data_IF_332624216379
#
_entry.id   IF_332624216379
#
_cell.length_a   1.000
_cell.length_b   1.000
_cell.length_c   1.000
_cell.angle_alpha   90.00
_cell.angle_beta   90.00
_cell.angle_gamma   90.00
#
_symmetry.space_group_name_H-M   'P 1'
#
loop_
_entity.id
_entity.type
_entity.pdbx_description
1 polymer ?
#
# COMPACT_ATOMS: atom_id res chain seq x y z
N UNK A 1 48.22 17.64 34.72
CA UNK A 1 47.25 17.67 35.45
C UNK A 1 46.04 16.59 35.03
N UNK A 2 46.15 15.68 36.42
CA UNK A 2 45.73 14.26 36.36
C UNK A 2 44.61 14.62 37.46
N UNK A 3 42.97 14.57 37.11
CA UNK A 3 41.51 14.91 37.87
C UNK A 3 41.40 12.67 38.12
N UNK A 4 41.27 12.60 39.47
CA UNK A 4 40.38 11.80 40.17
C UNK A 4 39.30 11.98 40.01
N UNK A 5 38.18 11.14 39.33
CA UNK A 5 36.39 11.21 39.77
C UNK A 5 36.35 9.88 40.91
N UNK A 6 35.66 10.24 42.05
CA UNK A 6 35.33 9.70 43.05
C UNK A 6 33.86 9.15 42.80
N UNK A 7 33.62 7.87 43.07
CA UNK A 7 32.56 7.05 43.15
C UNK A 7 31.77 6.79 44.46
N UNK A 8 30.96 7.40 44.43
CA UNK A 8 29.78 7.39 46.05
C UNK A 8 29.10 6.44 45.62
N UNK A 9 29.12 5.53 46.55
CA UNK A 9 28.49 4.17 46.63
C UNK A 9 26.47 4.64 47.66
N UNK A 10 25.62 4.48 47.34
CA UNK A 10 24.33 4.66 48.22
C UNK A 10 23.56 3.09 48.15
N UNK A 11 23.69 2.82 49.05
CA UNK A 11 22.60 1.85 49.41
C UNK A 11 20.86 2.65 49.06
N UNK A 12 20.43 2.27 48.21
CA UNK A 12 19.00 2.24 48.09
C UNK A 12 18.13 1.09 48.49
N UNK A 13 16.72 0.92 48.97
CA UNK A 13 16.21 -0.05 49.61
C UNK A 13 15.46 -0.18 48.51
N UNK A 14 14.75 -1.83 48.69
CA UNK A 14 13.61 -2.15 47.13
C UNK A 14 12.49 -0.94 46.57
N UNK A 15 11.73 -0.56 47.89
CA UNK A 15 10.62 0.29 47.37
C UNK A 15 10.85 1.39 47.12
N UNK A 16 12.19 2.23 47.63
CA UNK A 16 12.66 3.82 46.71
C UNK A 16 12.73 2.98 45.65
N UNK A 17 13.32 1.98 44.76
CA UNK A 17 13.85 2.01 43.62
C UNK A 17 11.83 2.11 42.72
N UNK A 18 11.15 1.18 43.31
CA UNK A 18 9.62 1.02 42.37
C UNK A 18 9.01 2.38 42.34
N UNK A 19 8.84 3.64 43.19
CA UNK A 19 8.45 4.84 42.86
C UNK A 19 9.90 5.54 42.16
N UNK A 20 11.08 5.51 42.29
CA UNK A 20 11.35 6.16 41.35
C UNK A 20 11.53 5.49 39.68
N UNK A 21 11.70 4.14 39.33
CA UNK A 21 11.45 3.62 37.96
C UNK A 21 9.93 4.23 37.68
N UNK A 22 8.83 3.97 38.30
CA UNK A 22 7.57 4.83 37.86
C UNK A 22 7.57 6.02 37.43
N UNK A 23 7.70 6.80 37.90
CA UNK A 23 7.73 8.34 37.96
C UNK A 23 9.03 8.63 36.56
N UNK A 24 10.07 7.82 36.58
CA UNK A 24 11.01 8.34 36.03
C UNK A 24 11.02 7.35 34.23
N UNK A 25 10.55 6.38 33.94
CA UNK A 25 10.01 6.12 32.85
C UNK A 25 9.09 6.87 32.37
N UNK A 26 7.94 6.93 33.27
CA UNK A 26 6.97 7.76 32.53
C UNK A 26 7.17 8.94 32.19
N UNK A 27 8.08 9.44 33.13
CA UNK A 27 8.55 10.99 32.48
C UNK A 27 9.71 11.02 31.15
N UNK A 28 10.43 10.01 31.22
CA UNK A 28 10.94 9.50 29.74
C UNK A 28 10.62 9.38 28.81
N UNK A 29 9.36 8.57 28.77
CA UNK A 29 8.33 8.12 27.63
C UNK A 29 7.84 9.52 27.04
N UNK A 30 7.36 9.96 28.16
CA UNK A 30 6.47 11.30 27.82
C UNK A 30 7.34 12.39 27.18
N UNK A 31 8.73 12.98 27.83
CA UNK A 31 10.01 13.28 27.23
C UNK A 31 10.23 13.70 25.50
N UNK A 32 10.54 11.85 25.65
CA UNK A 32 11.14 11.51 24.15
C UNK A 32 10.01 11.71 23.02
N UNK A 33 8.90 11.60 23.42
CA UNK A 33 7.83 11.58 22.54
C UNK A 33 7.30 13.21 22.32
N UNK A 34 7.66 14.30 23.44
CA UNK A 34 7.58 15.18 23.48
C UNK A 34 8.35 16.07 22.76
N UNK A 35 9.75 15.80 22.92
CA UNK A 35 11.17 16.41 21.36
C UNK A 35 10.69 15.68 20.32
N UNK A 36 9.84 15.54 19.64
CA UNK A 36 9.57 15.09 18.24
C UNK A 36 8.91 15.33 18.21
N UNK A 37 7.52 16.27 18.24
CA UNK A 37 6.52 16.79 17.29
C UNK A 37 6.90 18.25 17.43
N UNK A 38 6.40 18.81 16.74
CA UNK A 38 6.54 20.49 17.02
C UNK A 38 4.95 21.20 17.84
N UNK A 39 5.21 22.37 18.38
CA UNK A 39 4.01 22.12 19.26
C UNK A 39 2.55 22.73 19.09
N UNK A 40 2.60 22.99 17.62
CA UNK A 40 1.40 23.84 16.93
C UNK A 40 0.67 22.60 16.10
N UNK A 41 0.61 21.18 16.59
CA UNK A 41 -0.05 19.98 15.86
C UNK A 41 -0.52 19.00 16.55
N UNK A 42 -1.00 19.16 17.74
CA UNK A 42 -1.14 18.08 18.57
C UNK A 42 -3.04 17.92 18.60
N UNK A 43 -3.38 16.68 18.24
CA UNK A 43 -5.09 16.42 18.82
C UNK A 43 -4.82 16.17 20.14
N UNK A 44 -6.05 15.96 20.41
CA UNK A 44 -6.13 14.76 21.82
C UNK A 44 -5.69 13.44 21.52
N UNK A 45 -4.92 13.31 22.47
CA UNK A 45 -4.17 12.00 22.33
C UNK A 45 -4.40 11.12 24.19
N UNK A 46 -5.23 10.20 23.75
CA UNK A 46 -5.81 9.56 25.39
C UNK A 46 -4.97 8.32 25.30
N UNK A 47 -3.81 8.53 26.60
CA UNK A 47 -3.04 7.41 26.90
C UNK A 47 -3.88 7.10 27.99
N UNK A 48 -4.11 5.46 27.92
CA UNK A 48 -4.09 4.39 29.10
C UNK A 48 -3.46 3.54 29.44
N UNK A 49 -2.95 3.63 30.62
CA UNK A 49 -2.20 2.62 31.20
C UNK A 49 -2.75 2.03 32.23
N UNK A 50 -2.64 0.45 31.69
CA UNK A 50 -3.66 -0.36 32.44
C UNK A 50 -2.32 -1.57 32.91
N UNK A 51 -2.72 -1.96 34.40
CA UNK A 51 -1.51 -2.56 35.17
C UNK A 51 -2.87 -3.37 35.34
N UNK A 52 -2.26 -5.22 34.58
CA UNK A 52 -3.34 -6.07 35.29
C UNK A 52 -2.37 -7.04 36.04
N UNK A 53 -2.85 -7.07 37.48
CA UNK A 53 -2.30 -7.96 38.28
C UNK A 53 -2.88 -9.47 38.36
N UNK A 54 -1.69 -10.61 37.43
CA UNK A 54 -1.78 -11.79 37.31
C UNK A 54 -0.78 -12.14 38.25
N UNK A 55 -0.31 -13.39 38.21
CA UNK A 55 0.34 -14.32 39.32
C UNK A 55 1.95 -13.81 38.84
N UNK A 56 3.07 -14.38 39.76
CA UNK A 56 4.31 -13.35 39.72
C UNK A 56 4.88 -12.93 38.32
N UNK A 57 4.86 -13.54 37.30
CA UNK A 57 4.88 -12.70 35.96
C UNK A 57 5.04 -11.70 35.85
N UNK A 58 5.03 -10.33 36.66
CA UNK A 58 4.29 -9.15 36.36
C UNK A 58 4.74 -8.54 34.92
N UNK A 59 4.02 -8.81 33.96
CA UNK A 59 3.71 -7.94 32.69
C UNK A 59 3.31 -6.76 32.55
N UNK A 60 4.50 -5.88 32.10
CA UNK A 60 3.93 -4.52 31.94
C UNK A 60 3.24 -4.40 30.67
N UNK A 61 2.24 -3.98 30.18
CA UNK A 61 2.04 -3.77 28.89
C UNK A 61 1.42 -2.62 28.82
N UNK A 62 1.88 -1.38 27.76
CA UNK A 62 1.86 -0.18 27.83
C UNK A 62 1.12 -0.06 26.04
N UNK A 63 0.06 0.29 25.76
CA UNK A 63 -0.65 0.37 24.91
C UNK A 63 -0.87 1.94 24.72
N UNK A 64 -0.89 2.27 22.94
CA UNK A 64 -1.61 3.35 22.32
C UNK A 64 -2.60 3.48 21.53
N UNK A 65 -3.88 4.00 21.94
CA UNK A 65 -4.91 3.66 21.39
C UNK A 65 -5.49 4.95 20.17
N UNK A 66 -5.43 5.62 19.28
CA UNK A 66 -6.47 6.48 18.26
C UNK A 66 -7.43 6.29 18.42
N UNK A 67 -8.75 7.34 19.03
CA UNK A 67 -10.37 7.09 19.02
C UNK A 67 -10.21 6.84 17.63
N UNK A 68 -10.89 6.23 16.61
CA UNK A 68 -11.43 6.50 14.94
C UNK A 68 -12.09 7.66 14.90
N UNK A 69 -11.47 8.57 14.04
CA UNK A 69 -12.21 9.37 13.29
C UNK A 69 -13.15 9.02 12.50
N UNK A 70 -14.30 9.52 12.79
CA UNK A 70 -15.14 8.85 11.33
C UNK A 70 -15.22 8.22 10.26
N UNK A 71 -14.93 6.74 10.10
CA UNK A 71 -14.39 6.38 8.48
C UNK A 71 -13.18 5.96 8.50
N UNK A 72 -12.54 6.02 9.57
CA UNK A 72 -10.85 4.96 9.10
C UNK A 72 -10.63 4.11 10.36
N UNK A 73 -10.70 3.34 10.24
CA UNK A 73 -9.97 2.04 10.92
C UNK A 73 -8.88 2.44 12.07
N UNK A 74 -9.20 2.23 13.43
CA UNK A 74 -8.13 2.58 14.37
C UNK A 74 -7.54 1.33 14.20
N UNK A 75 -5.57 1.81 14.47
CA UNK A 75 -4.47 0.97 14.69
C UNK A 75 -3.89 1.40 16.45
N UNK A 76 -4.22 -0.12 16.98
CA UNK A 76 -3.91 -0.33 18.26
C UNK A 76 -2.45 -0.96 18.44
N UNK A 77 -1.61 0.11 19.21
CA UNK A 77 0.00 -0.50 19.31
C UNK A 77 -0.24 -1.35 20.87
N UNK A 78 0.42 -2.41 21.30
CA UNK A 78 0.80 -2.77 22.70
C UNK A 78 2.44 -3.36 22.93
N UNK A 79 3.41 -2.81 23.30
CA UNK A 79 4.42 -3.72 23.95
C UNK A 79 4.20 -4.32 25.07
N UNK A 80 4.66 -5.37 25.09
CA UNK A 80 4.69 -6.71 26.46
C UNK A 80 5.94 -6.98 26.60
N UNK A 81 5.86 -6.65 27.79
CA UNK A 81 7.25 -6.93 28.77
C UNK A 81 6.75 -8.06 29.54
N UNK A 82 7.49 -9.13 29.40
CA UNK A 82 7.62 -10.48 30.20
C UNK A 82 8.93 -10.39 31.14
N UNK A 83 8.95 -10.42 32.34
CA UNK A 83 9.81 -10.92 33.06
C UNK A 83 10.98 -11.45 32.94
N UNK A 84 11.06 -12.18 31.83
CA UNK A 84 12.11 -13.46 31.65
C UNK A 84 13.22 -13.03 30.61
N UNK A 85 13.66 -11.31 30.63
CA UNK A 85 14.85 -10.46 30.04
C UNK A 85 14.55 -10.40 28.77
N UNK A 86 13.79 -11.24 27.89
CA UNK A 86 13.44 -10.45 25.91
C UNK A 86 11.82 -9.94 26.07
N UNK A 87 12.34 -8.76 25.63
CA UNK A 87 11.53 -7.90 25.50
C UNK A 87 10.56 -8.47 24.03
N UNK A 88 9.64 -8.62 23.95
CA UNK A 88 9.28 -9.59 22.66
C UNK A 88 8.06 -8.32 22.49
N UNK A 89 8.02 -8.41 21.04
CA UNK A 89 7.53 -6.75 20.80
C UNK A 89 6.11 -7.91 19.73
N UNK A 90 4.97 -7.56 19.74
CA UNK A 90 3.96 -8.76 19.49
C UNK A 90 3.02 -7.33 18.48
N UNK A 91 3.42 -7.38 17.10
CA UNK A 91 2.27 -6.57 16.36
C UNK A 91 1.12 -6.93 16.40
N UNK A 92 0.14 -6.36 16.73
CA UNK A 92 -1.37 -6.84 16.60
C UNK A 92 -2.18 -5.73 15.62
N UNK A 93 -2.07 -5.76 14.22
CA UNK A 93 -2.41 -5.12 13.53
C UNK A 93 -4.20 -5.35 13.49
N UNK A 94 -4.69 -4.65 14.49
CA UNK A 94 -6.22 -5.06 13.76
C UNK A 94 -6.87 -4.44 12.55
N UNK A 95 -6.40 -5.43 11.85
CA UNK A 95 -6.71 -5.78 10.25
C UNK A 95 -8.11 -5.49 9.85
N UNK A 96 -8.43 -4.18 8.62
CA UNK A 96 -9.63 -3.94 7.90
C UNK A 96 -9.62 -5.12 7.31
N UNK A 97 -10.93 -5.32 7.19
CA UNK A 97 -11.77 -6.62 6.13
C UNK A 97 -10.65 -6.91 5.10
N UNK A 98 -10.42 -8.08 5.79
CA UNK A 98 -10.23 -8.86 4.95
C UNK A 98 -10.16 -9.15 3.38
N UNK A 99 -11.07 -9.05 3.17
CA UNK A 99 -11.32 -8.89 1.80
C UNK A 99 -10.76 -7.73 0.74
N UNK A 100 -10.31 -6.48 1.76
CA UNK A 100 -10.05 -5.91 1.14
C UNK A 100 -8.35 -6.52 1.35
N UNK A 101 -7.56 -6.76 1.82
CA UNK A 101 -6.08 -7.38 2.35
C UNK A 101 -5.93 -8.36 0.60
N UNK A 102 -7.31 -8.90 0.62
CA UNK A 102 -6.77 -10.22 -0.32
C UNK A 102 -6.58 -9.45 -1.89
N UNK A 103 -7.39 -8.63 -1.61
CA UNK A 103 -7.82 -7.84 -3.17
C UNK A 103 -6.35 -6.89 -3.04
N UNK A 104 -6.04 -6.25 -2.62
CA UNK A 104 -5.07 -5.26 -2.27
C UNK A 104 -3.44 -6.27 -3.01
N UNK A 105 -3.09 -7.66 -2.27
CA UNK A 105 -1.97 -8.12 -2.39
C UNK A 105 -2.26 -8.73 -3.84
N UNK A 106 -3.64 -9.26 -4.32
CA UNK A 106 -3.76 -9.65 -5.79
C UNK A 106 -3.35 -8.59 -6.34
N UNK A 107 -3.75 -7.64 -6.46
CA UNK A 107 -3.62 -6.43 -7.38
C UNK A 107 -2.26 -5.98 -7.92
N UNK A 108 -1.29 -5.57 -6.57
CA UNK A 108 -0.11 -5.76 -6.79
C UNK A 108 0.54 -7.07 -7.36
N UNK A 109 0.12 -7.83 -6.98
CA UNK A 109 0.81 -9.05 -7.60
C UNK A 109 0.48 -9.52 -9.36
N UNK A 110 -0.94 -8.97 -9.47
CA UNK A 110 -1.32 -8.68 -11.30
C UNK A 110 -0.23 -7.53 -11.21
N UNK A 111 -0.46 -6.50 -11.32
CA UNK A 111 0.47 -5.24 -11.22
C UNK A 111 1.94 -5.79 -12.10
N UNK A 112 2.71 -6.55 -10.91
CA UNK A 112 3.60 -7.16 -10.56
C UNK A 112 4.47 -7.63 -11.99
N UNK A 113 3.09 -8.49 -12.28
CA UNK A 113 3.37 -10.01 -13.26
C UNK A 113 2.92 -9.21 -14.35
N UNK A 114 2.07 -8.68 -14.76
CA UNK A 114 1.97 -8.07 -16.06
C UNK A 114 2.79 -6.70 -16.32
N UNK A 115 3.34 -5.72 -15.71
CA UNK A 115 4.55 -4.73 -16.79
C UNK A 115 6.16 -5.12 -15.66
N UNK A 116 6.14 -6.23 -15.41
CA UNK A 116 7.66 -7.26 -14.81
C UNK A 116 8.16 -5.83 -14.10
N UNK A 117 7.55 -5.79 -13.06
CA UNK A 117 8.06 -5.01 -12.04
C UNK A 117 8.20 -5.40 -10.44
N UNK A 118 9.09 -5.36 -10.04
CA UNK A 118 9.69 -5.34 -8.53
C UNK A 118 8.41 -4.85 -7.40
N UNK A 119 7.98 -5.78 -6.98
CA UNK A 119 6.46 -5.01 -6.09
C UNK A 119 7.21 -4.45 -4.65
N UNK A 120 8.52 -4.35 -4.54
CA UNK A 120 9.47 -3.72 -3.19
C UNK A 120 9.51 -1.79 -4.71
N UNK A 121 9.78 -1.64 -5.52
CA UNK A 121 9.21 -0.48 -6.12
C UNK A 121 7.65 -0.30 -5.92
N UNK A 122 6.37 -0.70 -5.67
CA UNK A 122 5.85 -0.24 -6.09
C UNK A 122 5.47 0.49 -4.80
N UNK A 123 5.85 -0.26 -3.50
CA UNK A 123 5.81 -0.38 -2.40
C UNK A 123 6.91 1.37 -2.00
N UNK A 124 7.48 1.21 -2.73
CA UNK A 124 8.65 2.50 -2.23
C UNK A 124 7.59 4.02 -3.36
N UNK A 125 7.45 3.34 -4.20
CA UNK A 125 6.22 4.50 -4.67
C UNK A 125 4.87 4.98 -4.06
N UNK A 126 4.28 3.76 -3.26
CA UNK A 126 2.95 3.81 -2.28
C UNK A 126 3.96 5.26 -0.91
N UNK A 127 5.05 4.62 -0.71
CA UNK A 127 5.65 5.27 0.89
C UNK A 127 6.61 6.64 0.69
N UNK A 128 7.35 6.81 -0.40
CA UNK A 128 7.06 8.29 -1.00
C UNK A 128 6.47 9.10 -1.38
N UNK A 129 5.13 9.20 -0.67
CA UNK A 129 4.16 9.94 -0.95
C UNK A 129 4.11 11.00 -0.45
N UNK A 130 5.14 12.04 -0.61
CA UNK A 130 5.34 13.54 -0.30
C UNK A 130 4.98 14.83 -1.58
N UNK A 131 4.48 13.98 -2.65
CA UNK A 131 3.55 14.39 -3.75
C UNK A 131 2.23 14.27 -3.75
N UNK A 132 0.99 15.18 -3.91
CA UNK A 132 -0.23 14.97 -3.61
C UNK A 132 -1.16 13.85 -3.81
N UNK A 133 -0.31 12.93 -4.34
CA UNK A 133 -1.62 11.59 -4.99
C UNK A 133 -0.96 10.31 -5.62
N UNK A 134 -0.72 9.40 -6.23
CA UNK A 134 -2.00 8.86 -5.81
C UNK A 134 -1.72 7.26 -4.58
N UNK A 135 -2.66 7.07 -3.50
CA UNK A 135 -2.70 5.78 -3.00
C UNK A 135 -4.16 4.97 -3.66
N UNK A 136 -4.09 5.00 -4.94
CA UNK A 136 -5.51 4.48 -5.79
C UNK A 136 -4.65 3.27 -6.24
N UNK A 137 -5.12 2.03 -6.05
CA UNK A 137 -4.79 0.82 -7.63
C UNK A 137 -4.90 1.43 -8.75
N UNK A 138 -5.96 2.17 -9.21
CA UNK A 138 -6.34 2.54 -10.70
C UNK A 138 -5.31 3.67 -10.94
N UNK A 139 -4.80 4.33 -10.07
CA UNK A 139 -3.62 5.41 -10.57
C UNK A 139 -2.43 5.23 -10.59
N UNK A 140 -2.44 4.12 -9.97
CA UNK A 140 -1.02 3.07 -9.95
C UNK A 140 -0.73 2.58 -11.48
N UNK A 141 -2.11 1.98 -11.87
CA UNK A 141 -2.06 1.44 -13.31
C UNK A 141 -1.74 2.65 -14.50
N UNK A 142 -2.34 3.86 -14.52
CA UNK A 142 -2.25 4.61 -14.55
C UNK A 142 -1.02 5.36 -14.90
N UNK A 143 -0.40 5.45 -13.77
CA UNK A 143 1.17 5.96 -13.80
C UNK A 143 2.07 4.46 -14.60
N UNK A 144 1.99 3.73 -14.64
CA UNK A 144 2.81 2.31 -15.20
C UNK A 144 2.56 2.55 -16.65
N UNK A 145 1.24 2.80 -16.53
CA UNK A 145 0.97 2.74 -18.53
C UNK A 145 1.98 4.00 -19.17
N UNK A 146 1.14 5.35 -18.80
CA UNK A 146 1.89 6.83 -18.86
C UNK A 146 3.53 6.59 -18.78
N UNK A 147 4.27 6.12 -17.85
CA UNK A 147 5.67 5.96 -17.47
C UNK A 147 6.18 5.07 -18.93
N UNK A 148 5.33 3.87 -19.05
CA UNK A 148 6.02 2.69 -20.14
C UNK A 148 5.33 3.15 -21.67
N UNK A 149 5.00 3.95 -21.68
CA UNK A 149 4.25 4.65 -22.92
C UNK A 149 5.05 5.85 -23.22
N UNK A 150 5.72 6.56 -22.42
CA UNK A 150 6.32 8.24 -22.62
C UNK A 150 7.91 7.54 -22.29
N UNK A 151 8.44 6.56 -22.06
CA UNK A 151 9.64 6.20 -21.59
C UNK A 151 10.44 7.20 -20.75
N UNK A 152 9.37 7.86 -19.97
CA UNK A 152 9.98 8.28 -18.81
C UNK A 152 9.77 7.18 -17.37
N UNK A 153 10.74 7.67 -16.38
CA UNK A 153 10.38 6.84 -15.09
C UNK A 153 8.95 6.78 -14.32
N UNK A 154 8.91 6.16 -13.42
CA UNK A 154 7.70 6.09 -12.55
C UNK A 154 7.63 7.35 -12.27
N UNK A 155 9.10 7.72 -11.00
CA UNK A 155 9.54 9.20 -10.43
C UNK A 155 9.14 10.26 -11.15
N UNK A 156 9.52 10.17 -12.29
CA UNK A 156 9.46 11.13 -13.09
C UNK A 156 7.96 11.69 -13.30
N UNK A 157 7.00 11.04 -13.80
CA UNK A 157 5.77 11.24 -14.34
C UNK A 157 4.83 11.53 -12.68
N UNK A 158 5.72 11.21 -11.34
CA UNK A 158 5.33 11.32 -10.46
C UNK A 158 5.70 12.93 -10.17
N UNK A 159 6.47 13.44 -10.70
CA UNK A 159 7.38 14.74 -10.29
C UNK A 159 6.74 15.67 -11.56
N UNK A 160 5.98 15.22 -12.47
CA UNK A 160 5.33 16.01 -13.65
C UNK A 160 3.81 16.02 -12.93
N UNK A 161 3.23 14.97 -12.45
CA UNK A 161 1.79 14.99 -11.69
C UNK A 161 2.19 16.43 -10.43
N UNK A 162 2.88 15.77 -9.55
CA UNK A 162 2.81 17.29 -8.79
C UNK A 162 2.92 18.70 -8.88
N UNK A 163 3.62 18.87 -10.28
CA UNK A 163 3.13 20.21 -11.09
C UNK A 163 1.83 20.68 -11.07
N UNK A 164 1.07 19.45 -10.81
CA UNK A 164 -0.29 20.00 -11.09
C UNK A 164 -0.54 19.35 -12.80
N UNK A 165 0.00 18.41 -13.03
CA UNK A 165 -0.62 17.93 -14.59
C UNK A 165 -1.61 16.54 -14.03
N UNK A 166 -2.39 16.70 -14.44
CA UNK A 166 -3.32 15.29 -14.70
C UNK A 166 -3.31 14.90 -15.39
N UNK A 167 -3.36 12.73 -15.56
CA UNK A 167 -3.43 12.34 -16.23
C UNK A 167 -3.77 12.69 -17.30
N UNK A 168 -4.82 12.89 -18.12
CA UNK A 168 -4.67 13.53 -19.58
C UNK A 168 -4.20 14.29 -20.28
N UNK A 169 -3.81 15.23 -19.44
CA UNK A 169 -2.56 16.52 -19.86
C UNK A 169 -1.02 15.48 -19.75
N UNK A 170 -0.66 14.45 -19.29
CA UNK A 170 0.23 13.88 -19.10
C UNK A 170 0.15 13.09 -20.64
N UNK A 171 -0.95 12.59 -20.88
CA UNK A 171 -1.00 11.49 -21.80
C UNK A 171 -1.15 12.29 -23.92
N UNK A 172 -1.61 13.61 -23.37
CA UNK A 172 -1.68 14.93 -24.77
C UNK A 172 0.02 14.56 -24.52
N UNK A 173 0.76 15.28 -23.82
CA UNK A 173 2.21 15.43 -23.97
C UNK A 173 2.84 14.65 -24.37
N UNK A 174 2.49 12.64 -24.24
CA UNK A 174 3.03 12.00 -24.89
C UNK A 174 2.61 12.24 -26.33
N UNK A 175 1.13 12.31 -26.57
CA UNK A 175 0.75 12.60 -28.50
C UNK A 175 1.97 13.94 -28.77
N UNK A 176 1.87 14.87 -28.55
CA UNK A 176 2.38 16.37 -29.28
C UNK A 176 3.91 16.09 -28.92
N UNK A 177 4.34 15.26 -28.16
CA UNK A 177 6.03 15.16 -28.13
C UNK A 177 6.08 14.07 -29.40
N UNK A 178 5.28 12.85 -29.60
CA UNK A 178 5.54 12.67 -31.04
C UNK A 178 5.36 13.22 -31.79
N UNK A 179 4.72 14.23 -32.05
CA UNK A 179 4.37 14.97 -33.28
C UNK A 179 6.20 15.86 -33.75
N UNK A 180 6.50 15.98 -32.44
CA UNK A 180 7.91 16.83 -33.08
C UNK A 180 9.31 16.01 -33.06
N UNK A 181 8.75 14.63 -33.45
CA UNK A 181 9.56 13.70 -34.06
C UNK A 181 10.31 13.18 -32.16
N UNK A 182 10.06 13.48 -31.29
CA UNK A 182 10.51 12.30 -30.18
C UNK A 182 10.00 11.41 -30.53
N UNK A 183 11.09 10.27 -29.71
CA UNK A 183 10.85 8.87 -29.79
C UNK A 183 10.03 7.89 -28.86
N UNK A 184 8.73 8.54 -29.34
CA UNK A 184 7.50 7.97 -28.71
C UNK A 184 7.23 6.50 -29.25
N UNK A 185 5.86 5.95 -28.73
CA UNK A 185 5.48 4.78 -29.62
C UNK A 185 4.04 5.61 -30.56
N UNK A 186 4.21 5.02 -31.65
CA UNK A 186 3.18 5.40 -32.46
C UNK A 186 1.85 4.74 -31.93
N UNK A 187 2.01 3.43 -31.68
CA UNK A 187 0.78 2.97 -31.01
C UNK A 187 0.26 3.78 -29.69
N UNK A 188 1.18 3.88 -28.87
CA UNK A 188 0.73 4.98 -27.75
C UNK A 188 0.15 6.61 -28.20
N UNK A 189 0.67 6.91 -28.75
CA UNK A 189 -0.04 8.26 -29.57
C UNK A 189 -1.61 8.56 -29.80
N UNK A 190 -1.82 7.15 -30.78
CA UNK A 190 -2.93 6.65 -31.46
C UNK A 190 -3.92 6.81 -30.13
N UNK A 191 -3.37 5.86 -29.47
CA UNK A 191 -4.40 5.13 -27.91
C UNK A 191 -4.27 6.63 -26.96
N UNK A 192 -3.39 8.00 -26.51
CA UNK A 192 -3.67 8.65 -26.02
C UNK A 192 -4.36 10.05 -26.82
N UNK A 193 -4.50 9.45 -27.83
CA UNK A 193 -5.46 11.10 -28.63
C UNK A 193 -6.91 11.23 -27.84
N UNK A 194 -7.45 10.19 -27.66
CA UNK A 194 -9.25 9.83 -26.67
C UNK A 194 -9.19 10.19 -25.42
N UNK A 195 -7.76 10.45 -24.99
CA UNK A 195 -7.57 10.69 -23.82
C UNK A 195 -7.15 11.54 -23.19
N UNK A 196 -6.81 12.61 -23.73
CA UNK A 196 -6.16 13.52 -23.48
C UNK A 196 -7.42 14.84 -23.04
N UNK A 197 -8.41 14.41 -23.19
CA UNK A 197 -9.88 15.49 -23.11
C UNK A 197 -10.40 14.56 -21.43
N UNK A 198 -9.83 13.81 -20.84
CA UNK A 198 -10.35 13.01 -19.75
C UNK A 198 -9.63 13.86 -18.45
N UNK A 199 -10.96 14.22 -17.54
CA UNK A 199 -10.40 14.09 -16.26
C UNK A 199 -9.53 13.05 -15.48
N UNK A 200 -8.70 12.59 -14.48
CA UNK A 200 -8.05 11.88 -13.77
C UNK A 200 -9.12 10.64 -13.51
N UNK A 201 -10.16 10.76 -12.63
CA UNK A 201 -11.00 9.86 -12.53
C UNK A 201 -11.26 8.81 -13.63
N UNK A 202 -11.94 9.24 -15.18
CA UNK A 202 -12.36 8.43 -16.26
C UNK A 202 -10.95 8.22 -16.97
N UNK A 203 -10.03 8.86 -16.86
CA UNK A 203 -8.84 8.17 -17.62
C UNK A 203 -8.17 7.04 -16.41
N UNK A 204 -8.05 7.42 -15.03
CA UNK A 204 -8.03 6.21 -14.28
C UNK A 204 -8.79 4.53 -14.37
N UNK A 205 -10.21 4.94 -14.38
CA UNK A 205 -11.03 4.05 -14.65
C UNK A 205 -10.51 3.50 -15.88
N UNK A 206 -10.53 4.03 -16.99
CA UNK A 206 -10.43 3.84 -18.22
C UNK A 206 -8.86 2.49 -18.25
N UNK A 207 -7.56 2.97 -17.77
CA UNK A 207 -6.60 2.65 -17.60
C UNK A 207 -7.01 1.47 -17.11
N UNK A 208 -7.95 1.08 -15.85
CA UNK A 208 -7.93 -0.10 -14.86
C UNK A 208 -8.75 -1.33 -15.87
N UNK A 209 -9.11 -0.35 -16.66
CA UNK A 209 -10.72 -1.63 -17.45
C UNK A 209 -9.08 -2.02 -18.45
N UNK A 210 -8.49 -1.29 -19.36
CA UNK A 210 -7.60 -1.58 -19.87
C UNK A 210 -6.43 -3.20 -19.34
N UNK A 211 -6.05 -2.10 -18.01
CA UNK A 211 -5.37 -2.96 -17.88
C UNK A 211 -6.15 -4.32 -17.67
N UNK A 212 -7.03 -4.93 -16.73
CA UNK A 212 -7.88 -5.73 -16.36
C UNK A 212 -8.17 -7.20 -17.82
N UNK A 213 -8.65 -6.15 -19.19
CA UNK A 213 -9.06 -6.75 -19.97
C UNK A 213 -7.53 -7.87 -20.78
N UNK A 214 -5.79 -6.92 -20.55
CA UNK A 214 -5.27 -7.15 -21.15
C UNK A 214 -4.91 -8.39 -20.20
N UNK A 215 -5.13 -8.41 -19.28
CA UNK A 215 -4.19 -9.30 -18.17
C UNK A 215 -5.05 -10.45 -18.78
N UNK A 216 -6.59 -10.79 -18.14
CA UNK A 216 -7.79 -11.21 -17.67
C UNK A 216 -7.67 -12.07 -19.43
N UNK A 217 -7.55 -11.11 -20.15
CA UNK A 217 -8.27 -11.66 -21.79
C UNK A 217 -9.57 -11.61 -21.75
N UNK A 218 -10.28 -10.93 -21.29
CA UNK A 218 -11.92 -10.19 -21.01
C UNK A 218 -12.04 -8.91 -21.97
N UNK A 219 -13.23 -8.73 -22.53
CA UNK A 219 -13.53 -7.71 -23.35
C UNK A 219 -13.97 -6.70 -22.22
N UNK A 220 -13.45 -5.44 -22.55
CA UNK A 220 -13.27 -4.18 -22.05
C UNK A 220 -14.63 -3.37 -21.58
N UNK A 221 -15.34 -3.95 -22.56
CA UNK A 221 -16.86 -3.86 -22.56
C UNK A 221 -17.53 -4.70 -21.22
N UNK A 222 -17.35 -5.55 -21.20
CA UNK A 222 -17.88 -6.17 -19.84
C UNK A 222 -17.37 -5.97 -18.28
N UNK A 223 -16.31 -5.13 -18.45
CA UNK A 223 -15.57 -4.94 -17.10
C UNK A 223 -16.34 -3.50 -17.06
N UNK A 224 -16.74 -2.63 -18.10
CA UNK A 224 -16.90 -1.45 -18.07
C UNK A 224 -18.76 -1.56 -17.76
N UNK A 225 -19.13 -2.81 -18.03
CA UNK A 225 -20.41 -2.90 -17.35
C UNK A 225 -20.70 -3.54 -16.22
N UNK A 226 -19.50 -3.98 -15.36
CA UNK A 226 -19.89 -4.57 -14.16
C UNK A 226 -19.46 -3.41 -13.04
N UNK A 227 -18.73 -2.05 -14.02
CA UNK A 227 -18.46 -0.73 -12.68
C UNK A 227 -19.55 0.28 -13.02
N UNK A 228 -20.14 0.01 -14.30
CA UNK A 228 -21.72 1.02 -14.14
C UNK A 228 -22.73 0.15 -13.49
N UNK A 229 -22.67 -1.05 -12.90
CA UNK A 229 -23.63 -1.73 -12.13
C UNK A 229 -23.63 -1.40 -10.68
N UNK A 230 -22.01 -0.91 -10.42
CA UNK A 230 -21.67 -0.65 -8.84
C UNK A 230 -20.84 -1.48 -8.43
N UNK A 231 -20.03 -2.72 -9.15
CA UNK A 231 -18.84 -3.66 -8.97
C UNK A 231 -17.95 -2.50 -8.51
N UNK A 232 -17.66 -3.27 -6.99
CA UNK A 232 -16.23 -2.12 -6.71
C UNK A 232 -14.42 -3.24 -7.56
N UNK A 233 -13.97 -2.19 -7.68
CA UNK A 233 -12.85 -2.39 -8.48
C UNK A 233 -11.95 -3.62 -7.78
N UNK A 234 -11.57 -3.76 -6.96
CA UNK A 234 -11.45 -4.90 -6.12
C UNK A 234 -12.26 -6.02 -6.15
N UNK A 235 -13.40 -6.55 -5.96
CA UNK A 235 -14.42 -7.34 -6.02
C UNK A 235 -14.44 -8.05 -7.67
N UNK A 236 -13.93 -7.04 -8.52
CA UNK A 236 -14.05 -7.42 -10.31
C UNK A 236 -12.52 -7.79 -10.44
N UNK A 237 -11.62 -7.45 -10.05
CA UNK A 237 -10.34 -7.98 -9.55
C UNK A 237 -10.15 -9.48 -9.14
N UNK A 238 -10.47 -9.66 -8.19
CA UNK A 238 -10.82 -11.19 -7.45
C UNK A 238 -11.67 -11.72 -8.06
N UNK A 239 -13.20 -11.77 -8.58
CA UNK A 239 -13.61 -12.19 -9.28
C UNK A 239 -13.29 -13.07 -10.45
N UNK A 240 -12.30 -11.87 -11.14
CA UNK A 240 -11.85 -12.44 -12.66
C UNK A 240 -10.13 -13.51 -12.37
N UNK A 241 -9.69 -13.00 -10.99
CA UNK A 241 -8.56 -14.20 -10.95
C UNK A 241 -8.97 -15.21 -10.20
N UNK A 242 -10.48 -15.60 -9.67
CA UNK A 242 -10.52 -16.72 -9.00
C UNK A 242 -11.42 -17.32 -10.05
N UNK A 243 -12.47 -16.72 -11.44
CA UNK A 243 -12.82 -17.31 -12.48
C UNK A 243 -11.39 -17.94 -13.43
N UNK A 244 -10.28 -17.24 -13.78
CA UNK A 244 -9.28 -17.66 -14.27
C UNK A 244 -8.53 -19.18 -13.23
N UNK A 245 -8.46 -19.09 -12.42
CA UNK A 245 -8.50 -20.50 -11.92
C UNK A 245 -9.53 -21.68 -11.56
N UNK A 246 -10.53 -21.25 -11.24
CA UNK A 246 -11.72 -22.20 -11.38
C UNK A 246 -12.12 -22.34 -12.81
N UNK A 247 -11.98 -21.80 -14.05
CA UNK A 247 -12.33 -22.05 -15.56
C UNK A 247 -13.67 -22.05 -15.67
N UNK A 248 -14.24 -20.94 -14.77
CA UNK A 248 -16.20 -20.51 -14.69
C UNK A 248 -16.09 -18.74 -14.77
N UNK A 249 -17.00 -18.55 -15.36
CA UNK A 249 -17.69 -17.02 -16.29
C UNK A 249 -17.16 -16.28 -15.14
N UNK A 250 -16.61 -15.12 -14.94
CA UNK A 250 -16.72 -13.85 -14.30
C UNK A 250 -18.26 -13.06 -13.32
N UNK A 251 -19.05 -13.20 -14.68
CA UNK A 251 -20.81 -13.22 -13.58
C UNK A 251 -20.94 -13.81 -12.85
N UNK A 252 -21.09 -15.02 -13.08
CA UNK A 252 -21.37 -16.11 -11.85
C UNK A 252 -20.67 -15.82 -11.06
N UNK A 253 -19.37 -15.71 -10.37
CA UNK A 253 -18.77 -14.99 -9.42
C UNK A 253 -19.11 -13.49 -8.91
N UNK A 254 -19.57 -13.08 -9.41
CA UNK A 254 -19.75 -10.96 -9.39
C UNK A 254 -20.86 -11.11 -9.14
N UNK A 255 -22.24 -12.23 -9.67
CA UNK A 255 -23.24 -12.56 -8.89
C UNK A 255 -23.25 -13.15 -7.40
N UNK A 256 -22.48 -14.21 -7.02
CA UNK A 256 -22.80 -14.20 -5.28
C UNK A 256 -21.94 -13.33 -4.69
N UNK A 257 -21.16 -12.33 -5.12
CA UNK A 257 -19.87 -11.41 -4.28
C UNK A 257 -22.14 -10.46 -4.08
N UNK A 258 -22.35 -10.12 -4.91
CA UNK A 258 -23.70 -8.94 -5.18
C UNK A 258 -24.46 -9.43 -4.42
N UNK A 259 -24.82 -10.24 -3.67
CA UNK A 259 -25.69 -11.22 -2.97
C UNK A 259 -25.49 -11.07 -1.12
N UNK A 260 -23.96 -10.52 -1.38
CA UNK A 260 -23.60 -10.90 0.28
C UNK A 260 -22.49 -11.53 0.16
N UNK A 261 -22.48 -12.67 -0.26
CA UNK A 261 -21.46 -14.04 -0.02
C UNK A 261 -20.22 -13.39 -0.04
N UNK A 262 -19.90 -13.73 1.35
CA UNK A 262 -17.66 -13.88 1.67
C UNK A 262 -17.22 -14.10 0.48
N UNK A 263 -15.92 -13.53 -0.01
CA UNK A 263 -14.65 -14.64 -0.68
C UNK A 263 -14.29 -16.02 -0.87
N UNK A 264 -14.31 -16.05 0.63
CA UNK A 264 -13.86 -17.25 1.89
C UNK A 264 -14.68 -17.84 1.15
N UNK A 265 -16.43 -17.64 1.14
CA UNK A 265 -17.28 -18.55 0.81
C UNK A 265 -17.53 -18.84 -0.46
N UNK A 266 -17.11 -18.33 -1.53
CA UNK A 266 -17.17 -18.32 -3.02
C UNK A 266 -15.79 -18.97 -3.37
N UNK A 267 -14.55 -18.53 -2.63
CA UNK A 267 -13.41 -19.57 -2.93
C UNK A 267 -14.08 -21.17 -2.90
N UNK A 268 -14.38 -21.69 -1.58
CA UNK A 268 -14.82 -22.84 -1.17
C UNK A 268 -16.32 -23.10 -2.24
N UNK A 269 -17.18 -22.42 -2.88
CA UNK A 269 -17.73 -23.46 -3.42
C UNK A 269 -16.99 -23.83 -4.84
N UNK A 270 -16.03 -23.00 -5.53
CA UNK A 270 -15.66 -22.99 -6.88
C UNK A 270 -14.42 -24.11 -6.16
N UNK A 271 -14.01 -24.69 -5.31
CA UNK A 271 -12.48 -25.33 -4.63
C UNK A 271 -11.54 -25.03 -4.57
N UNK A 272 -11.11 -23.89 -4.48
CA UNK A 272 -10.07 -23.26 -4.87
C UNK A 272 -9.78 -22.22 -3.29
N UNK A 273 -8.91 -22.69 -3.08
CA UNK A 273 -7.86 -22.60 -1.25
C UNK A 273 -8.33 -21.02 -1.34
N UNK A 274 -8.20 -20.31 -0.04
CA UNK A 274 -8.43 -19.02 0.10
C UNK A 274 -7.66 -18.30 0.28
N UNK A 275 -6.56 -18.91 0.52
CA UNK A 275 -5.19 -18.36 0.06
C UNK A 275 -4.38 -18.38 -0.85
N UNK A 276 -5.07 -19.12 -2.12
CA UNK A 276 -4.63 -19.06 -3.52
C UNK A 276 -5.71 -17.49 -4.28
N UNK A 277 -6.32 -16.86 -3.57
CA UNK A 277 -7.31 -15.43 -4.11
C UNK A 277 -6.01 -14.34 -4.01
N UNK A 278 -5.26 -14.22 -2.75
CA UNK A 278 -4.43 -13.06 -3.56
C UNK A 278 -3.16 -13.69 -4.16
N UNK A 279 -3.15 -14.64 -4.91
CA UNK A 279 -1.98 -15.21 -5.92
C UNK A 279 -2.46 -14.51 -6.89
N UNK A 280 -1.88 -13.98 -7.97
CA UNK A 280 -2.22 -13.75 -9.47
C UNK A 280 -2.26 -15.07 -9.89
N UNK A 281 -2.89 -15.20 -11.01
CA UNK A 281 -2.59 -16.52 -11.97
C UNK A 281 -1.74 -15.65 -13.21
N UNK A 282 -0.89 -15.98 -13.78
CA UNK A 282 -0.15 -15.85 -14.88
C UNK A 282 -0.60 -15.11 -16.00
N UNK A 283 -0.64 -14.07 -16.61
CA UNK A 283 -1.35 -12.76 -17.34
C UNK A 283 -1.36 -13.52 -18.92
N UNK A 284 -2.43 -13.65 -19.51
CA UNK A 284 -2.58 -14.06 -20.63
C UNK A 284 -1.94 -13.52 -21.81
N UNK A 285 -1.49 -11.78 -21.63
CA UNK A 285 -0.37 -10.71 -22.45
C UNK A 285 0.45 -10.26 -21.41
N UNK A 286 1.54 -9.83 -21.45
CA UNK A 286 2.78 -9.40 -20.70
C UNK A 286 2.77 -7.72 -21.42
N UNK A 287 2.78 -6.90 -20.27
CA UNK A 287 3.41 -5.67 -20.66
C UNK A 287 4.51 -5.55 -20.70
N UNK A 288 5.41 -5.73 -21.78
CA UNK A 288 6.98 -5.77 -22.16
C UNK A 288 7.05 -4.31 -21.79
N UNK A 289 7.67 -3.94 -20.88
CA UNK A 289 8.45 -2.77 -20.40
C UNK A 289 9.63 -2.96 -21.39
N UNK A 290 9.74 -1.80 -22.07
CA UNK A 290 11.09 -1.61 -22.98
C UNK A 290 11.99 -1.45 -22.18
N UNK A 291 13.64 -1.72 -22.35
CA UNK A 291 14.61 -2.04 -21.38
C UNK A 291 14.82 -0.84 -21.01
N UNK A 292 15.29 -0.82 -19.52
CA UNK A 292 15.41 -0.06 -18.87
C UNK A 292 14.86 0.44 -16.93
N UNK A 293 13.80 -0.51 -17.32
CA UNK A 293 13.26 -0.52 -15.54
C UNK A 293 13.95 -1.35 -14.31
N UNK A 294 14.68 -2.51 -15.22
CA UNK A 294 14.65 -3.45 -14.33
C UNK A 294 15.91 -3.04 -13.45
N UNK A 295 15.82 -2.68 -12.26
CA UNK A 295 16.62 -2.24 -10.92
C UNK A 295 17.25 -0.80 -11.25
N UNK A 296 17.33 -0.02 -10.09
CA UNK A 296 17.98 0.67 -10.26
C UNK A 296 19.20 0.96 -10.95
N UNK A 297 20.01 1.67 -11.63
CA UNK A 297 21.67 2.51 -11.64
C UNK A 297 22.37 2.60 -10.36
N UNK A 298 22.53 1.68 -9.47
CA UNK A 298 22.93 1.43 -8.59
C UNK A 298 24.85 1.15 -9.39
N UNK A 299 24.99 0.95 -9.78
CA UNK A 299 26.59 0.27 -10.26
C UNK A 299 26.99 1.31 -11.84
N UNK A 300 27.13 2.60 -11.30
CA UNK A 300 28.45 3.02 -12.72
C UNK A 300 28.62 4.08 -12.12
N UNK A 301 29.01 4.46 -10.79
CA UNK A 301 29.81 5.31 -10.05
C UNK A 301 30.67 4.38 -9.01
N UNK A 302 31.35 3.68 -9.69
CA UNK A 302 32.60 2.74 -8.54
C UNK A 302 33.80 2.68 -9.61
N UNK A 303 34.09 3.65 -10.80
CA UNK A 303 35.50 3.33 -11.24
C UNK A 303 35.76 4.69 -12.10
N UNK A 304 35.81 6.27 -11.32
CA UNK A 304 36.69 6.79 -11.81
C UNK A 304 37.53 7.45 -11.12
#
# INVERSE_FOLDING_TARGET
MMGYVSVCSWKLSRKGLEKILTTTIGAIVCLGIYLAIPPDTMPPVIMGVSIMEASPATALAVGLSQPPKSGSGSASFSITFTGSGNPSVSFHMAVNDPDVEVADALFLGCMSAFFGIDTHMIFELESRGGAPVPPTPTALVSLFYISADSYSSPTEVLVMRGKGHGWGRLASDIVKAKKKGHSYSKVAAYRYKTYGEYDDARFERAMYVRFLSEYYAVPERDITLWLTKGYKYSDITVALNLSARARVTPTSVLALRARGTSWKSIARKYKVKYEDLSKPVPPRRSYRLRRGWTRVEGEQNADE
#
